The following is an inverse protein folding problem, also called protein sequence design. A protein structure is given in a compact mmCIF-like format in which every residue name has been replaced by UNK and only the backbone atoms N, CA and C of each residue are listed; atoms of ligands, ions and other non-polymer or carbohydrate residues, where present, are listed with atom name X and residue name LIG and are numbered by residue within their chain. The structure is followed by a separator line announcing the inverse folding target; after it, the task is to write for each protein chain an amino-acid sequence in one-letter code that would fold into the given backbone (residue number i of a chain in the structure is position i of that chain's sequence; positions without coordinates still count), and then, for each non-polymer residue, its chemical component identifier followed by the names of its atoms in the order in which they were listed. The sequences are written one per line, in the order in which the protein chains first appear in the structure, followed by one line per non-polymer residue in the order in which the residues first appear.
data_IF_498862266265
#
_entry.id   IF_498862266265
#
_cell.length_a   1.000
_cell.length_b   1.000
_cell.length_c   1.000
_cell.angle_alpha   90.00
_cell.angle_beta   90.00
_cell.angle_gamma   90.00
#
_symmetry.space_group_name_H-M   'P 1'
#
loop_
_entity.id
_entity.type
_entity.pdbx_description
1 polymer ?
#
# COMPACT_ATOMS: atom_id res chain seq x y z
N UNK A 1 12.85 4.76 -15.64
CA UNK A 1 12.20 3.34 -15.23
C UNK A 1 10.71 3.74 -14.63
N UNK A 2 9.94 3.04 -15.51
CA UNK A 2 8.42 3.75 -14.96
C UNK A 2 7.91 2.43 -14.14
N UNK A 3 7.55 2.56 -12.81
CA UNK A 3 6.98 1.43 -11.98
C UNK A 3 5.62 1.57 -11.69
N UNK A 4 4.80 0.57 -11.91
CA UNK A 4 3.13 0.15 -11.56
C UNK A 4 3.44 -0.38 -10.53
N UNK A 5 2.51 0.49 -9.31
CA UNK A 5 2.18 0.11 -8.19
C UNK A 5 0.51 0.12 -7.55
N UNK A 6 0.66 -0.76 -6.88
CA UNK A 6 -1.44 -0.75 -6.44
C UNK A 6 -1.27 -0.43 -5.30
N UNK A 7 -2.34 0.62 -4.86
CA UNK A 7 -2.52 1.33 -3.50
C UNK A 7 -4.15 1.17 -3.43
N UNK A 8 -4.38 1.17 -2.21
CA UNK A 8 -5.64 1.17 -1.35
C UNK A 8 -5.64 2.83 -1.05
N UNK A 9 -6.96 3.09 -1.32
CA UNK A 9 -7.01 4.35 -0.49
C UNK A 9 -8.93 4.45 0.35
N UNK A 10 -8.51 5.21 1.31
CA UNK A 10 -9.36 5.37 2.28
C UNK A 10 -10.14 6.65 2.53
N UNK A 11 -11.04 7.15 2.03
CA UNK A 11 -11.90 8.38 2.11
C UNK A 11 -12.06 8.82 3.45
N UNK A 12 -11.92 10.54 3.84
CA UNK A 12 -12.24 11.15 4.98
C UNK A 12 -13.60 10.93 5.12
N UNK A 13 -14.06 10.39 6.72
CA UNK A 13 -15.26 9.41 6.29
C UNK A 13 -15.27 9.44 8.11
N UNK A 14 -16.19 10.64 9.06
CA UNK A 14 -16.50 10.07 10.33
C UNK A 14 -17.29 8.48 10.46
N UNK A 15 -16.19 7.63 11.29
CA UNK A 15 -17.35 6.75 11.06
C UNK A 15 -18.25 6.26 11.60
N UNK A 16 -19.19 5.90 10.87
CA UNK A 16 -20.76 5.65 11.25
C UNK A 16 -21.05 4.07 11.43
N UNK A 17 -22.26 4.20 12.31
CA UNK A 17 -22.35 2.10 12.31
C UNK A 17 -22.52 1.37 11.53
N UNK A 18 -21.97 0.15 11.49
CA UNK A 18 -21.94 -1.32 11.69
C UNK A 18 -23.06 -1.38 10.11
N UNK A 19 -22.80 -2.20 9.22
CA UNK A 19 -23.85 -3.13 8.50
C UNK A 19 -22.78 -4.32 8.48
N UNK A 20 -23.13 -5.30 8.06
CA UNK A 20 -22.68 -6.49 8.10
C UNK A 20 -23.26 -6.72 6.68
N UNK A 21 -22.12 -6.94 6.19
CA UNK A 21 -22.36 -7.23 4.49
C UNK A 21 -20.42 -7.11 3.88
N UNK A 22 -20.36 -9.02 3.25
CA UNK A 22 -19.55 -8.91 2.66
C UNK A 22 -18.17 -9.40 3.30
N UNK A 23 -17.33 -10.46 2.48
CA UNK A 23 -15.99 -10.91 3.04
C UNK A 23 -14.55 -10.23 2.41
N UNK A 24 -14.37 -9.46 3.39
CA UNK A 24 -12.86 -8.45 3.48
C UNK A 24 -11.76 -9.47 2.76
N UNK A 25 -11.94 -9.55 1.52
CA UNK A 25 -10.57 -10.14 1.05
C UNK A 25 -9.23 -9.80 1.63
N UNK A 26 -8.78 -10.72 2.42
CA UNK A 26 -7.23 -10.33 3.57
C UNK A 26 -5.98 -9.66 2.42
N UNK A 27 -5.30 -8.47 2.88
CA UNK A 27 -4.51 -8.05 1.91
C UNK A 27 -4.06 -8.71 1.24
N UNK A 28 -3.54 -9.73 2.13
CA UNK A 28 -2.18 -11.27 1.33
C UNK A 28 -3.14 -12.35 0.25
N UNK A 29 -4.81 -11.98 0.05
CA UNK A 29 -5.22 -12.94 -0.61
C UNK A 29 -5.11 -11.93 -1.93
N UNK A 30 -5.97 -10.70 -1.76
CA UNK A 30 -5.85 -9.75 -3.15
C UNK A 30 -3.95 -9.67 -3.51
N UNK A 31 -3.29 -9.53 -2.95
CA UNK A 31 -2.14 -9.74 -3.23
C UNK A 31 -1.45 -10.83 -4.27
N UNK A 32 -1.90 -11.81 -3.90
CA UNK A 32 -1.74 -13.43 -4.76
C UNK A 32 -2.38 -13.26 -5.46
N UNK A 33 -3.32 -13.08 -5.73
CA UNK A 33 -4.52 -12.95 -6.67
C UNK A 33 -3.80 -12.01 -7.99
N UNK A 34 -3.59 -11.00 -7.38
CA UNK A 34 -3.08 -10.03 -8.62
C UNK A 34 -1.67 -10.73 -9.07
N UNK A 35 -1.01 -11.08 -8.37
CA UNK A 35 0.55 -12.45 -9.12
C UNK A 35 0.00 -13.31 -9.74
N UNK A 36 -1.26 -14.34 -9.18
CA UNK A 36 -1.62 -14.91 -10.10
C UNK A 36 -2.18 -14.39 -11.85
N UNK A 37 -2.83 -13.26 -11.47
CA UNK A 37 -3.10 -12.64 -12.96
C UNK A 37 -2.58 -12.04 -13.64
N UNK A 38 -1.42 -11.49 -13.34
CA UNK A 38 -0.07 -10.87 -14.06
C UNK A 38 0.78 -11.75 -14.66
N UNK A 39 1.56 -12.94 -13.81
CA UNK A 39 2.29 -13.85 -14.01
C UNK A 39 2.48 -14.28 -15.69
N UNK A 40 0.99 -14.81 -16.47
CA UNK A 40 0.64 -15.15 -17.42
C UNK A 40 1.01 -13.72 -18.55
N UNK A 41 1.11 -12.70 -18.16
CA UNK A 41 1.31 -11.12 -18.88
C UNK A 41 2.63 -11.00 -18.72
N UNK A 42 3.37 -11.31 -18.51
CA UNK A 42 5.25 -11.62 -18.11
C UNK A 42 5.53 -10.55 -16.89
N UNK A 43 4.82 -10.38 -15.78
CA UNK A 43 5.07 -10.10 -14.68
C UNK A 43 5.43 -10.94 -13.41
N UNK A 44 6.77 -11.12 -13.30
CA UNK A 44 7.26 -12.10 -12.28
C UNK A 44 6.52 -12.22 -11.23
N UNK A 45 5.85 -13.11 -10.36
CA UNK A 45 4.99 -13.19 -9.11
C UNK A 45 6.35 -12.94 -7.89
N UNK A 46 6.24 -11.97 -7.01
CA UNK A 46 7.17 -11.92 -5.58
C UNK A 46 7.30 -12.97 -5.10
N UNK A 47 8.48 -12.88 -4.89
CA UNK A 47 9.09 -14.47 -4.19
C UNK A 47 9.18 -14.30 -2.74
N UNK A 48 9.26 -12.89 -2.00
CA UNK A 48 8.42 -12.93 -0.82
C UNK A 48 7.49 -12.72 -0.09
N UNK A 49 7.49 -13.35 1.13
CA UNK A 49 5.87 -13.00 1.89
C UNK A 49 5.72 -11.71 1.70
N UNK A 50 4.05 -11.64 1.36
CA UNK A 50 3.35 -10.15 1.25
C UNK A 50 2.92 -9.92 2.83
N UNK A 51 3.89 -8.93 3.34
CA UNK A 51 3.55 -8.01 4.62
C UNK A 51 3.00 -7.09 4.53
N UNK A 52 1.33 -6.49 4.77
CA UNK A 52 0.69 -5.31 4.42
C UNK A 52 1.40 -4.73 5.66
N UNK A 53 2.11 -3.51 4.64
CA UNK A 53 2.86 -2.45 5.85
C UNK A 53 2.63 -0.97 5.02
N UNK A 54 2.20 -0.03 5.79
CA UNK A 54 2.37 1.32 5.13
C UNK A 54 4.01 2.08 5.29
N UNK A 55 4.69 2.44 3.89
CA UNK A 55 5.74 3.35 4.26
C UNK A 55 5.90 4.11 4.79
N UNK A 56 6.10 4.53 5.72
CA UNK A 56 6.49 6.07 6.55
C UNK A 56 7.61 6.91 5.95
N UNK A 57 8.42 5.96 5.52
CA UNK A 57 10.22 6.96 4.96
C UNK A 57 11.01 5.93 4.36
N UNK A 58 11.75 6.31 4.11
CA UNK A 58 13.17 5.42 3.70
C UNK A 58 14.28 5.80 4.05
N UNK A 59 14.97 5.50 5.06
CA UNK A 59 16.53 5.79 5.47
C UNK A 59 17.54 5.73 4.29
N UNK A 60 18.16 6.80 3.79
CA UNK A 60 19.06 7.13 3.17
C UNK A 60 20.50 6.32 2.98
N UNK A 61 20.70 7.12 4.77
CA UNK A 61 21.56 6.74 5.13
C UNK A 61 21.85 6.50 6.53
N UNK A 62 22.10 5.33 7.20
CA UNK A 62 22.01 5.15 8.39
C UNK A 62 22.69 5.83 9.65
N UNK A 63 21.90 6.45 10.97
CA UNK A 63 22.82 7.42 11.78
C UNK A 63 22.29 6.56 12.99
N UNK A 64 22.86 6.30 13.81
CA UNK A 64 23.02 5.76 15.44
C UNK A 64 21.53 6.39 16.27
N UNK A 65 21.74 7.67 15.79
CA UNK A 65 20.26 8.23 16.48
C UNK A 65 19.21 7.91 16.36
N UNK A 66 19.02 7.58 15.10
CA UNK A 66 17.73 6.86 14.63
C UNK A 66 16.89 6.10 15.52
N UNK A 67 17.52 4.75 16.08
CA UNK A 67 17.31 4.14 16.55
C UNK A 67 16.07 4.89 17.80
N UNK A 68 17.23 5.55 18.63
CA UNK A 68 16.15 6.31 19.72
C UNK A 68 14.62 7.08 19.47
N UNK A 69 14.54 7.80 18.44
CA UNK A 69 13.58 8.48 17.45
C UNK A 69 12.48 7.43 17.31
N UNK A 70 13.18 6.04 16.58
CA UNK A 70 11.79 4.75 16.28
C UNK A 70 11.28 4.42 17.68
N UNK A 71 12.16 3.87 18.42
CA UNK A 71 12.11 3.47 19.97
C UNK A 71 10.77 4.59 20.68
N UNK A 72 10.93 5.92 20.81
CA UNK A 72 10.53 7.15 21.04
C UNK A 72 8.87 7.39 20.45
N UNK A 73 8.51 6.36 19.28
CA UNK A 73 7.26 6.49 18.79
C UNK A 73 6.16 5.69 19.01
N UNK A 74 5.16 6.71 19.59
CA UNK A 74 3.94 6.57 19.91
C UNK A 74 3.65 4.49 19.37
N UNK A 75 3.24 3.80 20.70
CA UNK A 75 2.59 2.45 20.32
C UNK A 75 1.01 2.18 19.89
N UNK A 76 0.32 3.40 20.32
CA UNK A 76 -1.03 3.30 19.95
C UNK A 76 -1.18 2.67 18.60
N UNK A 77 -2.21 2.67 18.50
CA UNK A 77 -2.97 2.52 16.81
C UNK A 77 -3.27 3.79 15.94
N UNK A 78 -2.38 3.89 14.63
CA UNK A 78 -2.79 4.81 14.02
C UNK A 78 -4.41 5.37 13.67
N UNK A 79 -5.24 4.33 14.06
CA UNK A 79 -6.49 4.34 13.60
C UNK A 79 -6.91 2.88 12.23
N UNK A 80 -8.28 3.02 11.81
CA UNK A 80 -8.90 2.25 11.09
C UNK A 80 -9.41 2.67 10.09
N UNK A 81 -9.31 2.52 9.10
CA UNK A 81 -10.16 2.57 8.24
C UNK A 81 -10.84 1.78 6.99
N UNK A 82 -11.82 1.67 6.10
CA UNK A 82 -12.49 1.16 5.21
C UNK A 82 -11.59 1.05 4.03
N UNK A 83 -11.20 0.36 3.47
CA UNK A 83 -10.60 0.36 1.93
C UNK A 83 -11.66 0.45 0.94
N UNK A 84 -12.36 1.65 0.51
CA UNK A 84 -13.26 1.61 -0.40
C UNK A 84 -13.06 1.59 -2.12
N UNK A 85 -11.49 1.82 -2.55
CA UNK A 85 -11.26 1.31 -4.02
C UNK A 85 -9.76 1.13 -3.95
N UNK A 86 -9.18 0.22 -4.84
CA UNK A 86 -8.25 -0.60 -5.40
C UNK A 86 -7.65 0.87 -6.47
N UNK A 87 -6.31 1.37 -6.74
CA UNK A 87 -6.04 2.23 -7.60
C UNK A 87 -4.25 1.40 -8.37
N UNK A 88 -4.78 1.53 -9.82
CA UNK A 88 -3.50 0.94 -10.39
C UNK A 88 -2.92 2.58 -10.17
N UNK A 89 -1.38 2.50 -10.32
CA UNK A 89 -0.75 3.52 -9.96
C UNK A 89 0.66 3.47 -10.98
N UNK A 90 0.97 4.26 -11.66
CA UNK A 90 2.19 4.76 -12.30
C UNK A 90 3.17 5.50 -11.69
N UNK A 91 3.93 5.22 -11.06
CA UNK A 91 5.74 5.97 -11.14
C UNK A 91 6.53 6.32 -11.79
N UNK A 92 6.13 7.76 -12.47
CA UNK A 92 7.43 8.28 -13.24
C UNK A 92 8.54 8.96 -12.25
N UNK A 93 9.96 8.34 -12.10
CA UNK A 93 11.06 8.51 -12.09
C UNK A 93 11.67 10.13 -12.46
N UNK A 94 11.65 11.12 -12.03
CA UNK A 94 12.32 12.29 -12.49
C UNK A 94 13.97 12.82 -11.55
N UNK A 95 14.69 13.73 -11.92
CA UNK A 95 15.59 14.37 -10.96
C UNK A 95 15.21 14.71 -9.95
N UNK A 96 13.80 15.11 -9.97
CA UNK A 96 13.46 15.97 -8.48
C UNK A 96 12.46 14.64 -7.89
N UNK A 97 12.74 13.63 -7.68
CA UNK A 97 11.78 12.93 -7.33
C UNK A 97 10.97 12.04 -8.39
N UNK A 98 10.03 10.53 -7.47
CA UNK A 98 8.81 10.19 -8.42
C UNK A 98 7.74 10.86 -8.82
N UNK A 99 6.87 11.07 -9.82
CA UNK A 99 5.87 11.54 -9.61
C UNK A 99 4.89 10.33 -9.99
N UNK A 100 3.82 10.44 -9.19
CA UNK A 100 2.64 9.15 -8.81
C UNK A 100 1.85 9.89 -9.87
N UNK A 101 0.97 9.13 -10.89
CA UNK A 101 -0.50 8.97 -10.78
C UNK A 101 -1.08 7.82 -11.12
N UNK A 102 -2.35 7.96 -10.82
CA UNK A 102 -3.68 7.30 -10.72
C UNK A 102 -4.09 6.53 -11.97
N UNK A 103 -4.17 5.84 -12.93
CA UNK A 103 -4.14 5.00 -14.07
C UNK A 103 -5.26 4.56 -14.11
N UNK A 104 -5.87 3.81 -13.03
CA UNK A 104 -7.23 2.99 -12.87
C UNK A 104 -7.76 3.42 -11.58
N UNK A 105 -8.97 3.36 -11.03
CA UNK A 105 -9.21 3.00 -10.02
C UNK A 105 -10.28 2.31 -10.10
N UNK A 106 -10.90 1.27 -9.22
CA UNK A 106 -11.98 0.15 -8.87
C UNK A 106 -12.25 0.59 -7.33
N UNK A 107 -13.67 0.85 -7.37
CA UNK A 107 -14.69 0.77 -5.81
C UNK A 107 -14.91 -0.68 -5.74
N UNK A 108 -14.82 -0.98 -4.13
CA UNK A 108 -15.41 -2.01 -3.18
C UNK A 108 -16.41 -2.10 -2.21
#
# INVERSE_FOLDING_TARGET
MCGLQLSAEAAGGLVRHHRRGESAALPGTLARQVDDLLEPLGFPRERRPFRPHATLARVKEFHPSLLGQVQCMPREPFGRFRVESIKLKKSTLTPRGSVYEDLVEVAL
#
